data_IF_198551509104
#
_entry.id   IF_198551509104
#
_cell.length_a   1.000
_cell.length_b   1.000
_cell.length_c   1.000
_cell.angle_alpha   90.00
_cell.angle_beta   90.00
_cell.angle_gamma   90.00
#
_symmetry.space_group_name_H-M   'P 1'
#
loop_
_entity.id
_entity.type
_entity.pdbx_description
1 polymer ?
#
# COMPACT_ATOMS: atom_id res chain seq x y z
N UNK A 1 4.27 17.26 -71.75
CA UNK A 1 4.74 16.97 -70.54
C UNK A 1 2.97 16.45 -69.39
N UNK A 2 2.71 15.36 -69.42
CA UNK A 2 1.79 14.85 -68.88
C UNK A 2 2.43 14.17 -67.56
N UNK A 3 1.75 15.13 -66.21
CA UNK A 3 2.17 14.22 -65.14
C UNK A 3 1.37 13.28 -64.09
N UNK A 4 2.02 12.05 -63.87
CA UNK A 4 1.22 10.45 -63.48
C UNK A 4 0.64 11.10 -62.02
N UNK A 5 -0.88 11.14 -61.93
CA UNK A 5 -1.30 11.18 -60.97
C UNK A 5 -0.94 10.18 -59.75
N UNK A 6 -0.20 9.80 -58.86
CA UNK A 6 0.15 8.57 -57.88
C UNK A 6 -1.26 8.73 -56.78
N UNK A 7 -1.92 7.79 -56.51
CA UNK A 7 -2.43 8.12 -55.51
C UNK A 7 -1.96 7.34 -54.17
N UNK A 8 -1.56 8.09 -53.44
CA UNK A 8 -1.23 7.98 -52.09
C UNK A 8 -2.61 7.22 -50.89
N UNK A 9 -2.87 6.42 -50.76
CA UNK A 9 -3.90 5.96 -49.53
C UNK A 9 -3.11 6.59 -48.24
N UNK A 10 -3.66 7.52 -47.54
CA UNK A 10 -2.83 7.36 -46.21
C UNK A 10 -3.56 7.01 -45.26
N UNK A 11 -3.40 6.53 -44.33
CA UNK A 11 -3.73 4.85 -43.60
C UNK A 11 -4.76 6.51 -42.55
N UNK A 12 -6.12 5.73 -42.30
CA UNK A 12 -6.70 6.37 -41.14
C UNK A 12 -6.04 5.97 -40.08
N UNK A 13 -5.69 7.12 -39.37
CA UNK A 13 -5.88 7.27 -37.66
C UNK A 13 -6.88 6.43 -37.35
N UNK A 14 -7.26 5.20 -36.80
CA UNK A 14 -7.52 4.60 -35.76
C UNK A 14 -6.71 5.26 -34.44
N UNK A 15 -7.75 6.34 -34.33
CA UNK A 15 -7.59 7.23 -33.00
C UNK A 15 -8.45 5.68 -32.50
N UNK A 16 -8.34 4.54 -31.83
CA UNK A 16 -9.02 3.60 -30.59
C UNK A 16 -9.63 4.56 -29.71
N UNK A 17 -10.22 5.29 -30.06
CA UNK A 17 -11.62 5.36 -29.28
C UNK A 17 -12.04 4.47 -28.27
N UNK A 18 -11.16 4.09 -27.46
CA UNK A 18 -11.80 3.30 -26.61
C UNK A 18 -13.02 3.78 -25.63
N UNK A 19 -13.83 2.76 -26.31
CA UNK A 19 -15.29 3.51 -25.11
C UNK A 19 -15.48 4.20 -24.19
N UNK A 20 -15.55 5.08 -24.04
CA UNK A 20 -15.09 5.65 -22.12
C UNK A 20 -15.77 5.09 -21.23
N UNK A 21 -15.66 4.09 -20.82
CA UNK A 21 -15.68 2.74 -19.86
C UNK A 21 -16.35 3.42 -18.71
N UNK A 22 -17.47 3.50 -18.68
CA UNK A 22 -18.39 4.26 -17.41
C UNK A 22 -17.52 3.71 -16.04
N UNK A 23 -17.47 4.44 -15.31
CA UNK A 23 -16.21 3.96 -14.30
C UNK A 23 -16.68 2.94 -13.47
N UNK A 24 -18.27 2.78 -13.16
CA UNK A 24 -19.04 1.47 -12.01
C UNK A 24 -18.69 0.30 -13.21
N UNK A 25 -18.70 0.65 -14.61
CA UNK A 25 -18.20 -0.50 -14.91
C UNK A 25 -16.58 -1.17 -15.27
N UNK A 26 -15.78 -0.23 -15.20
CA UNK A 26 -14.39 -0.42 -14.99
C UNK A 26 -14.43 -1.11 -13.65
N UNK A 27 -14.95 -0.51 -12.52
CA UNK A 27 -14.74 -0.89 -11.52
C UNK A 27 -15.25 -2.50 -11.13
N UNK A 28 -16.04 -2.63 -11.98
CA UNK A 28 -17.66 -4.19 -12.44
C UNK A 28 -16.40 -5.24 -12.64
N UNK A 29 -15.72 -4.90 -13.90
CA UNK A 29 -14.77 -5.63 -14.02
C UNK A 29 -13.29 -6.30 -13.17
N UNK A 30 -12.53 -5.02 -13.16
CA UNK A 30 -12.05 -5.59 -12.27
C UNK A 30 -12.11 -6.11 -10.82
N UNK A 31 -13.31 -5.62 -9.95
CA UNK A 31 -13.61 -6.82 -9.37
C UNK A 31 -14.66 -8.27 -9.97
N UNK A 32 -14.82 -8.51 -10.82
CA UNK A 32 -14.87 -9.85 -11.84
C UNK A 32 -13.28 -10.73 -11.56
N UNK A 33 -12.37 -9.67 -11.98
CA UNK A 33 -10.71 -10.17 -11.81
C UNK A 33 -10.33 -10.56 -10.19
N UNK A 34 -11.16 -10.02 -9.84
CA UNK A 34 -10.52 -10.16 -7.90
C UNK A 34 -11.29 -11.62 -7.66
N UNK A 35 -12.30 -11.79 -8.22
CA UNK A 35 -13.01 -12.91 -7.76
C UNK A 35 -13.02 -14.32 -8.97
N UNK A 36 -11.97 -13.81 -9.73
CA UNK A 36 -11.09 -15.12 -10.72
C UNK A 36 -10.60 -16.35 -9.91
N UNK A 37 -11.04 -17.42 -10.30
CA UNK A 37 -10.37 -19.00 -9.66
C UNK A 37 -8.65 -18.79 -9.86
N UNK A 38 -8.78 -18.08 -10.98
CA UNK A 38 -7.02 -17.77 -11.61
C UNK A 38 -6.53 -16.93 -10.65
N UNK A 39 -5.00 -16.99 -10.06
CA UNK A 39 -4.34 -16.30 -9.07
C UNK A 39 -3.59 -15.15 -10.33
N UNK A 40 -3.57 -15.56 -11.36
CA UNK A 40 -2.78 -14.77 -12.77
C UNK A 40 -3.91 -13.22 -12.71
N UNK A 41 -5.48 -13.56 -13.01
CA UNK A 41 -6.21 -12.89 -13.74
C UNK A 41 -6.30 -12.05 -12.03
N UNK A 42 -6.90 -12.62 -11.02
CA UNK A 42 -6.85 -11.69 -9.43
C UNK A 42 -5.79 -10.38 -10.00
N UNK A 43 -4.48 -11.17 -9.89
CA UNK A 43 -2.97 -10.22 -10.22
C UNK A 43 -2.99 -8.76 -10.82
N UNK A 44 -3.15 -9.68 -11.63
CA UNK A 44 -3.73 -8.40 -13.13
C UNK A 44 -4.85 -7.40 -12.81
N UNK A 45 -6.01 -7.96 -12.27
CA UNK A 45 -7.20 -6.63 -11.39
C UNK A 45 -6.60 -5.68 -10.88
N UNK A 46 -5.78 -6.23 -9.74
CA UNK A 46 -5.05 -6.08 -8.49
C UNK A 46 -4.02 -4.67 -9.23
N UNK A 47 -2.96 -5.08 -9.90
CA UNK A 47 -1.87 -3.69 -10.47
C UNK A 47 -3.09 -2.93 -11.34
N UNK A 48 -4.35 -2.74 -11.33
CA UNK A 48 -4.72 -1.76 -12.35
C UNK A 48 -5.91 -0.80 -11.39
N UNK A 49 -5.79 -0.86 -10.36
CA UNK A 49 -6.51 -0.45 -9.27
C UNK A 49 -5.94 1.09 -9.28
N UNK A 50 -4.68 1.45 -9.01
CA UNK A 50 -3.58 2.53 -9.12
C UNK A 50 -4.63 3.71 -10.36
N UNK A 51 -4.51 2.55 -11.58
CA UNK A 51 -4.86 3.79 -12.88
C UNK A 51 -6.62 4.04 -12.63
N UNK A 52 -7.15 3.58 -12.00
CA UNK A 52 -8.63 3.32 -11.89
C UNK A 52 -8.73 4.63 -11.24
N UNK A 53 -8.11 4.75 -9.90
CA UNK A 53 -8.30 5.66 -8.78
C UNK A 53 -7.80 7.18 -9.59
N UNK A 54 -6.74 7.10 -10.22
CA UNK A 54 -6.52 8.18 -11.17
C UNK A 54 -7.60 8.51 -12.43
N UNK A 55 -7.87 7.71 -12.81
CA UNK A 55 -8.93 8.42 -13.94
C UNK A 55 -10.43 9.00 -13.44
N UNK A 56 -10.55 8.00 -11.54
CA UNK A 56 -11.69 8.32 -11.56
C UNK A 56 -11.69 8.59 -9.99
N UNK A 57 -11.32 9.96 -9.46
CA UNK A 57 -10.71 10.07 -8.19
C UNK A 57 -11.58 10.34 -7.38
N UNK A 58 -13.39 10.03 -7.39
CA UNK A 58 -14.00 10.14 -6.58
C UNK A 58 -14.64 9.14 -5.33
N UNK A 59 -14.85 9.66 -4.57
CA UNK A 59 -14.73 9.10 -2.73
C UNK A 59 -15.51 7.66 -2.97
N UNK A 60 -16.86 7.93 -3.79
CA UNK A 60 -17.34 6.63 -3.88
C UNK A 60 -16.69 5.77 -4.18
N UNK A 61 -16.37 5.59 -5.62
CA UNK A 61 -15.39 4.34 -6.27
C UNK A 61 -13.95 3.70 -5.50
N UNK A 62 -13.74 4.93 -4.96
CA UNK A 62 -12.18 4.76 -3.93
C UNK A 62 -12.60 4.15 -3.09
N UNK A 63 -13.37 4.59 -2.40
CA UNK A 63 -14.53 3.75 -0.98
C UNK A 63 -14.91 2.19 -1.21
N UNK A 64 -15.16 2.17 -2.37
CA UNK A 64 -15.70 1.33 -2.80
C UNK A 64 -14.66 0.29 -2.98
N UNK A 65 -13.52 0.52 -3.76
CA UNK A 65 -12.38 -0.24 -4.00
C UNK A 65 -11.25 -0.84 -3.35
N UNK A 66 -11.40 0.38 -2.29
CA UNK A 66 -10.68 -0.17 -1.27
C UNK A 66 -11.13 -1.22 -0.18
N UNK A 67 -12.54 -0.86 0.07
CA UNK A 67 -13.19 -2.32 0.68
C UNK A 67 -12.94 -3.52 0.28
N UNK A 68 -12.85 -3.55 -1.31
CA UNK A 68 -12.62 -4.74 -2.15
C UNK A 68 -11.53 -5.38 -2.00
N UNK A 69 -10.12 -4.58 -2.13
CA UNK A 69 -8.57 -4.50 -1.96
C UNK A 69 -8.98 -5.12 -0.24
N UNK A 70 -9.30 -4.30 0.94
CA UNK A 70 -9.01 -4.92 1.87
C UNK A 70 -9.75 -6.46 2.30
N UNK A 71 -11.19 -6.68 1.55
CA UNK A 71 -11.70 -7.92 1.99
C UNK A 71 -10.37 -9.61 1.51
N UNK A 72 -9.81 -8.57 0.21
CA UNK A 72 -8.54 -9.75 -0.49
C UNK A 72 -7.48 -9.92 0.24
N UNK A 73 -6.98 -8.61 1.06
CA UNK A 73 -5.35 -8.81 1.86
C UNK A 73 -6.16 -9.46 2.56
N UNK A 74 -7.51 -9.26 3.39
CA UNK A 74 -7.74 -10.16 4.61
C UNK A 74 -7.77 -12.00 4.16
N UNK A 75 -8.56 -12.17 2.76
CA UNK A 75 -8.45 -13.57 2.91
C UNK A 75 -7.43 -14.26 2.01
N UNK A 76 -6.80 -13.78 1.12
CA UNK A 76 -5.78 -13.86 0.35
C UNK A 76 -4.29 -14.41 0.58
N UNK A 77 -3.85 -14.94 -0.61
CA UNK A 77 -2.19 -15.15 -0.05
C UNK A 77 -1.12 -13.96 0.34
N UNK A 78 0.20 -13.86 0.55
CA UNK A 78 1.18 -13.08 0.86
C UNK A 78 1.28 -12.30 -0.54
N UNK A 79 1.31 -12.94 -1.65
CA UNK A 79 1.41 -12.29 -2.99
C UNK A 79 0.23 -11.15 -2.57
N UNK A 80 -1.19 -11.87 -2.77
CA UNK A 80 -1.81 -10.37 -3.37
C UNK A 80 -1.70 -9.38 -2.26
N UNK A 81 -1.44 -9.89 -0.78
CA UNK A 81 -0.84 -8.38 0.01
C UNK A 81 0.17 -8.00 -0.02
N UNK A 82 1.06 -8.81 -1.21
CA UNK A 82 2.29 -7.63 -1.62
C UNK A 82 1.73 -6.73 -2.21
N UNK A 83 1.08 -7.63 -3.58
CA UNK A 83 0.71 -6.55 -4.57
C UNK A 83 -0.40 -5.03 -4.09
N UNK A 84 -1.31 -5.40 -2.81
CA UNK A 84 -2.37 -4.45 -2.14
C UNK A 84 -1.65 -3.35 -2.18
N UNK A 85 -0.45 -3.84 -0.94
CA UNK A 85 0.44 -2.85 -0.70
C UNK A 85 1.37 -2.29 -1.41
N UNK A 86 1.76 -2.35 -2.61
CA UNK A 86 2.01 -1.69 -4.03
C UNK A 86 0.70 -0.32 -4.04
N UNK A 87 -0.21 -0.88 -4.27
CA UNK A 87 -1.34 -0.26 -4.85
C UNK A 87 -1.45 0.42 -3.66
N UNK A 88 -1.86 0.33 -2.89
CA UNK A 88 -1.46 1.92 -1.06
C UNK A 88 -0.18 2.72 -1.37
N UNK A 89 1.00 2.06 -1.93
CA UNK A 89 2.21 3.04 -1.57
C UNK A 89 1.82 3.95 -2.99
N UNK A 90 1.69 3.61 -4.38
CA UNK A 90 1.07 4.18 -5.04
C UNK A 90 -0.42 5.34 -5.74
N UNK A 91 -0.91 5.15 -4.12
CA UNK A 91 -2.64 5.85 -4.14
C UNK A 91 -2.37 6.94 -2.91
N UNK A 92 -1.23 6.96 -2.46
CA UNK A 92 -1.34 7.76 -0.89
C UNK A 92 -2.51 9.15 -1.21
N UNK A 93 -2.25 9.94 -2.60
CA UNK A 93 -3.20 10.92 -2.44
C UNK A 93 -4.79 10.44 -2.72
N UNK A 94 -5.11 9.55 -2.43
CA UNK A 94 -6.54 8.99 -2.37
C UNK A 94 -6.75 8.53 -1.14
N UNK A 95 -5.78 8.64 -0.59
CA UNK A 95 -6.53 7.88 1.03
C UNK A 95 -7.65 8.75 2.02
N UNK A 96 -7.40 9.57 1.49
CA UNK A 96 -8.38 11.07 2.38
C UNK A 96 -9.87 10.75 1.75
N UNK A 97 -10.21 10.21 0.63
CA UNK A 97 -11.23 9.80 0.00
C UNK A 97 -12.12 8.83 0.66
N UNK A 98 -11.22 8.03 1.76
CA UNK A 98 -12.02 6.52 2.06
C UNK A 98 -12.78 7.01 2.87
N UNK A 99 -14.20 6.64 2.56
CA UNK A 99 -15.68 6.77 3.68
C UNK A 99 -15.19 5.79 5.00
N UNK A 100 -15.45 4.81 5.12
CA UNK A 100 -15.43 3.55 5.58
C UNK A 100 -14.06 3.07 6.49
N UNK A 101 -13.54 4.31 6.73
CA UNK A 101 -11.78 4.19 7.29
C UNK A 101 -12.01 2.65 8.02
N UNK A 102 -13.05 3.18 9.25
CA UNK A 102 -12.93 1.55 10.37
C UNK A 102 -13.01 0.34 9.75
N UNK A 103 -14.28 0.13 8.54
CA UNK A 103 -13.94 -1.23 8.51
C UNK A 103 -13.25 -1.30 7.38
N UNK A 104 -12.67 -0.60 6.24
CA UNK A 104 -11.54 -0.82 5.46
C UNK A 104 -9.88 -1.01 6.42
N UNK A 105 -9.58 -0.53 7.85
CA UNK A 105 -8.60 -1.33 8.79
C UNK A 105 -8.80 -2.16 9.12
N UNK A 106 -10.18 -2.03 9.83
CA UNK A 106 -10.44 -3.38 10.67
C UNK A 106 -10.11 -5.00 9.44
N UNK A 107 -10.26 -5.22 8.44
CA UNK A 107 -10.11 -5.74 7.40
C UNK A 107 -8.28 -6.25 7.26
N UNK A 108 -7.59 -5.31 7.23
CA UNK A 108 -6.41 -4.87 6.93
C UNK A 108 -5.47 -5.63 8.40
N UNK A 109 -6.35 -5.00 9.61
CA UNK A 109 -5.86 -4.90 10.71
C UNK A 109 -6.10 -7.24 11.04
N UNK A 110 -7.44 -7.86 10.95
CA UNK A 110 -7.16 -9.17 11.08
C UNK A 110 -6.02 -9.90 10.63
N UNK A 111 -5.57 -9.59 10.15
CA UNK A 111 -3.91 -10.32 9.49
C UNK A 111 -2.94 -10.18 10.64
N UNK A 112 -2.89 -9.17 11.46
CA UNK A 112 -1.75 -8.94 12.05
C UNK A 112 -1.56 -9.97 13.15
N UNK A 113 -2.89 -10.64 13.23
CA UNK A 113 -2.46 -12.04 14.71
C UNK A 113 -2.48 -13.45 13.79
N UNK A 114 -2.13 -13.18 12.47
CA UNK A 114 -1.35 -14.38 11.54
C UNK A 114 -0.55 -14.63 12.88
N UNK A 115 -0.06 -16.14 12.37
CA UNK A 115 1.07 -17.26 13.07
C UNK A 115 2.18 -17.07 11.49
N UNK A 116 1.92 -16.52 10.68
CA UNK A 116 3.06 -15.84 9.16
C UNK A 116 3.76 -14.65 9.87
N UNK A 117 4.75 -14.70 9.53
CA UNK A 117 5.43 -13.41 10.14
C UNK A 117 5.52 -12.60 8.84
N UNK A 118 5.64 -12.94 7.62
CA UNK A 118 5.42 -12.31 6.44
C UNK A 118 3.90 -11.23 6.13
N UNK A 119 3.24 -12.42 6.33
CA UNK A 119 1.70 -11.50 6.44
C UNK A 119 1.52 -10.79 7.56
N UNK A 120 2.61 -10.90 9.17
CA UNK A 120 2.38 -9.57 9.77
C UNK A 120 3.33 -8.52 9.31
N UNK A 121 4.05 -8.96 8.60
CA UNK A 121 4.87 -8.10 8.38
C UNK A 121 4.64 -6.97 7.03
N UNK A 122 3.75 -7.81 5.67
CA UNK A 122 3.27 -7.20 5.16
C UNK A 122 1.72 -6.10 5.51
N UNK A 123 1.35 -6.79 6.55
CA UNK A 123 -0.01 -5.95 7.14
C UNK A 123 0.99 -4.67 7.86
N UNK A 124 1.85 -4.98 8.96
CA UNK A 124 2.58 -3.71 8.93
C UNK A 124 2.99 -2.07 8.35
N UNK A 125 3.69 -2.57 6.81
CA UNK A 125 3.82 -1.90 5.65
C UNK A 125 2.66 -1.42 5.47
N UNK A 126 1.88 -2.41 5.08
CA UNK A 126 0.38 -1.13 4.91
C UNK A 126 -0.07 -0.50 5.66
N UNK A 127 -0.20 -1.05 7.06
CA UNK A 127 -0.51 0.62 7.70
C UNK A 127 0.23 1.79 7.74
N UNK A 128 1.79 1.13 7.80
CA UNK A 128 2.37 2.29 7.57
C UNK A 128 2.00 3.40 6.43
N UNK A 129 1.93 2.96 5.35
CA UNK A 129 1.74 3.53 4.06
C UNK A 129 0.72 4.09 3.77
N UNK A 130 -0.51 3.78 4.72
CA UNK A 130 -1.96 4.39 5.41
C UNK A 130 -1.82 5.56 6.20
N UNK A 131 -0.78 5.68 6.95
CA UNK A 131 -0.57 6.35 7.93
C UNK A 131 -1.05 7.70 8.30
N UNK A 132 -1.18 8.17 7.09
CA UNK A 132 -1.76 9.96 7.63
C UNK A 132 -2.78 9.68 7.56
N UNK A 133 -4.33 8.79 7.47
CA UNK A 133 -5.51 8.39 7.37
C UNK A 133 -5.86 7.67 9.23
N UNK A 134 -4.66 6.68 9.71
CA UNK A 134 -4.42 6.23 10.29
C UNK A 134 -3.84 6.23 11.90
N UNK A 135 -3.13 7.31 11.69
CA UNK A 135 -2.18 8.16 12.82
C UNK A 135 -2.88 7.65 14.23
N UNK A 136 -4.41 7.86 14.59
CA UNK A 136 -5.13 8.29 15.44
C UNK A 136 -4.88 7.11 16.47
N UNK A 137 -5.02 6.17 15.79
CA UNK A 137 -5.26 5.10 16.37
C UNK A 137 -4.47 3.95 16.89
N UNK A 138 -5.12 3.45 18.49
CA UNK A 138 -4.37 3.17 19.54
C UNK A 138 -3.77 1.74 19.27
N UNK A 139 -4.67 1.27 18.62
CA UNK A 139 -4.54 -0.15 18.40
C UNK A 139 -3.21 -0.76 17.55
N UNK A 140 -3.11 0.25 16.70
CA UNK A 140 -1.96 0.38 15.81
C UNK A 140 -0.51 0.33 16.38
N UNK A 141 -0.85 1.46 16.96
CA UNK A 141 0.78 1.75 17.56
C UNK A 141 0.93 0.18 18.23
N UNK A 142 0.04 0.20 19.38
CA UNK A 142 0.06 -1.11 19.96
C UNK A 142 0.51 -2.40 19.53
N UNK A 143 -0.18 -2.71 18.28
CA UNK A 143 0.86 -3.67 17.36
C UNK A 143 1.90 -2.88 16.73
N UNK A 144 2.59 -2.62 16.13
CA UNK A 144 3.33 -1.76 15.57
C UNK A 144 4.76 -1.90 16.93
N UNK A 145 4.27 -1.38 18.44
CA UNK A 145 5.23 -1.66 19.13
C UNK A 145 5.56 -3.27 19.79
N UNK A 146 4.53 -4.23 20.16
CA UNK A 146 5.05 -4.96 19.90
C UNK A 146 5.52 -5.57 18.63
N UNK A 147 5.70 -5.54 17.64
CA UNK A 147 6.30 -6.24 16.36
C UNK A 147 7.73 -5.45 16.58
N UNK A 148 7.61 -4.53 17.30
CA UNK A 148 9.42 -4.36 17.28
C UNK A 148 10.07 -4.87 18.19
N UNK A 149 9.81 -5.92 19.47
CA UNK A 149 10.18 -6.89 19.62
C UNK A 149 10.46 -8.35 19.23
N UNK A 150 9.31 -7.92 18.35
CA UNK A 150 9.71 -9.78 17.33
C UNK A 150 11.34 -10.75 17.00
N UNK A 151 10.37 -11.82 17.23
CA UNK A 151 11.98 -12.34 16.90
C UNK A 151 12.06 -12.96 15.51
N UNK A 152 11.04 -12.44 14.49
CA UNK A 152 10.73 -12.85 13.28
C UNK A 152 11.63 -11.19 12.63
N UNK A 153 12.94 -11.33 11.78
CA UNK A 153 13.75 -10.04 11.82
C UNK A 153 12.33 -9.64 10.72
N UNK A 154 11.47 -10.50 9.70
CA UNK A 154 11.36 -9.63 8.57
C UNK A 154 9.74 -8.99 9.01
N UNK A 155 9.23 -9.12 10.08
CA UNK A 155 8.51 -8.27 10.77
C UNK A 155 8.87 -7.32 11.81
N UNK A 156 10.12 -7.26 12.41
CA UNK A 156 10.73 -6.04 13.35
C UNK A 156 11.04 -5.22 12.08
N UNK A 157 12.07 -5.65 10.82
CA UNK A 157 12.34 -4.58 10.12
C UNK A 157 10.86 -3.96 8.90
N UNK A 158 9.97 -4.44 9.33
CA UNK A 158 8.56 -3.55 9.01
C UNK A 158 7.82 -3.15 9.69
N UNK A 159 7.93 -3.40 11.70
CA UNK A 159 7.75 -2.63 11.93
C UNK A 159 8.88 -0.83 12.23
N UNK A 160 9.74 -1.32 11.96
CA UNK A 160 10.64 -0.34 12.06
C UNK A 160 10.10 0.97 10.88
N UNK A 161 9.88 0.28 9.90
CA UNK A 161 9.44 1.02 8.38
C UNK A 161 8.15 1.84 9.09
N UNK A 162 7.37 1.12 9.70
CA UNK A 162 5.86 1.87 10.12
C UNK A 162 6.05 2.60 11.36
N UNK A 163 6.99 2.45 12.29
CA UNK A 163 7.23 3.10 13.29
C UNK A 163 7.11 4.86 12.65
N UNK A 164 8.54 4.37 11.63
CA UNK A 164 8.92 5.66 11.16
C UNK A 164 8.16 6.56 9.76
N UNK A 165 7.21 5.70 9.74
CA UNK A 165 5.90 6.47 8.80
C UNK A 165 5.10 7.20 9.39
N UNK A 166 4.39 6.75 10.53
CA UNK A 166 3.45 7.16 11.91
C UNK A 166 4.46 8.28 12.48
N UNK A 167 5.53 8.41 12.73
CA UNK A 167 6.41 9.10 13.42
C UNK A 167 6.44 10.77 12.44
N UNK A 168 6.16 10.40 10.95
CA UNK A 168 6.38 11.63 9.99
C UNK A 168 4.96 12.33 10.16
N UNK A 169 3.41 11.41 10.40
CA UNK A 169 2.55 12.34 11.02
C UNK A 169 2.56 12.89 11.76
N UNK A 170 3.20 12.71 12.55
CA UNK A 170 3.43 13.17 14.37
C UNK A 170 3.16 14.90 14.33
N UNK A 171 2.84 15.51 13.98
CA UNK A 171 2.90 16.95 14.38
C UNK A 171 1.67 17.46 15.70
N UNK A 172 0.85 16.83 16.29
CA UNK A 172 -0.17 16.95 17.26
C UNK A 172 0.09 15.92 18.38
N UNK A 173 -0.61 17.05 19.90
CA UNK A 173 0.63 16.66 21.04
C UNK A 173 -0.29 15.37 21.31
N UNK A 174 -0.13 14.13 20.98
CA UNK A 174 -0.51 12.78 21.45
C UNK A 174 0.69 12.25 21.34
N UNK A 175 1.46 12.84 20.47
CA UNK A 175 2.57 12.42 19.91
C UNK A 175 4.25 11.97 20.33
N UNK A 176 4.31 12.40 21.97
CA UNK A 176 5.47 12.89 22.45
C UNK A 176 5.80 11.76 23.26
N UNK A 177 4.97 10.15 23.55
CA UNK A 177 4.71 9.40 24.15
C UNK A 177 5.43 8.07 23.04
N UNK A 178 5.25 8.04 22.03
CA UNK A 178 5.12 7.75 21.02
C UNK A 178 6.87 7.99 20.27
N UNK A 179 6.70 9.35 20.69
CA UNK A 179 8.34 10.34 19.71
C UNK A 179 9.26 9.41 20.68
N UNK A 180 8.92 9.29 22.52
CA UNK A 180 10.05 9.00 23.06
C UNK A 180 10.46 7.54 23.04
N UNK A 181 9.37 6.64 22.45
CA UNK A 181 9.79 5.57 22.20
C UNK A 181 10.30 5.23 21.01
N UNK A 182 10.17 5.82 19.59
CA UNK A 182 11.03 6.08 18.23
C UNK A 182 12.19 6.47 18.80
N UNK A 183 12.34 7.64 19.68
CA UNK A 183 13.77 7.68 20.27
C UNK A 183 14.36 6.87 20.83
N UNK A 184 13.59 5.97 21.71
CA UNK A 184 14.34 5.22 22.76
C UNK A 184 15.34 3.52 21.68
N UNK A 185 14.23 3.39 20.86
CA UNK A 185 14.47 2.45 19.99
C UNK A 185 15.43 2.46 18.90
N UNK A 186 15.10 3.83 18.27
CA UNK A 186 16.12 3.83 17.31
C UNK A 186 17.43 3.70 17.99
N UNK A 187 17.59 4.61 19.37
CA UNK A 187 18.94 4.96 19.61
C UNK A 187 19.71 3.48 20.22
N UNK A 188 18.66 2.76 20.49
CA UNK A 188 19.19 1.81 20.93
C UNK A 188 19.71 0.45 19.80
N UNK A 189 18.72 0.55 18.80
CA UNK A 189 19.41 0.13 17.93
C UNK A 189 20.40 0.80 16.85
N UNK A 190 19.97 1.59 16.66
CA UNK A 190 21.74 2.75 16.22
C UNK A 190 22.78 2.09 16.92
N UNK A 191 23.04 2.36 18.21
CA UNK A 191 23.94 1.75 18.86
C UNK A 191 24.19 0.41 18.53
N UNK A 192 23.16 -0.69 18.82
CA UNK A 192 24.02 -2.20 18.44
C UNK A 192 24.74 -2.01 16.47
N UNK A 193 23.59 -1.45 15.74
CA UNK A 193 24.37 -1.49 14.44
C UNK A 193 25.91 -0.93 14.22
N UNK A 194 25.96 0.35 15.20
CA UNK A 194 27.74 0.64 15.16
C UNK A 194 28.21 -0.22 16.25
N UNK A 195 27.69 -1.25 17.32
CA UNK A 195 28.77 -1.95 18.14
C UNK A 195 29.02 -2.66 16.83
N UNK A 196 28.38 -3.51 15.96
CA UNK A 196 28.70 -4.22 15.06
C UNK A 196 29.48 -4.07 14.20
N UNK A 197 29.55 -2.66 13.75
CA UNK A 197 30.69 -2.03 12.68
C UNK A 197 31.69 -1.38 13.42
N UNK A 198 32.22 -1.55 14.55
CA UNK A 198 33.00 -1.35 15.43
C UNK A 198 34.21 -1.77 14.67
N UNK A 199 34.71 -2.37 13.73
CA UNK A 199 36.01 -2.59 12.92
C UNK A 199 36.62 -1.40 12.49
N UNK A 200 36.89 -0.60 13.00
CA UNK A 200 38.14 0.42 13.07
C UNK A 200 38.39 1.16 11.86
N UNK A 201 37.88 2.53 11.51
CA UNK A 201 39.26 3.41 10.95
C UNK A 201 39.47 4.69 12.02
N UNK A 202 40.81 4.44 12.42
CA UNK A 202 41.44 5.66 13.40
C UNK A 202 41.65 6.99 12.18
N UNK A 203 40.98 7.94 12.97
CA UNK A 203 41.40 8.86 12.30
C UNK A 203 42.93 9.47 12.60
N UNK A 204 43.70 9.22 10.94
CA UNK A 204 44.89 10.16 10.87
C UNK A 204 44.60 10.50 9.22
#
# INVERSE_FOLDING_TARGET
>A
MASVSARLSIIGETSSCEPDQDANSALTELDKGLRSAKVGEQCEAIVRFPRLFEKYPFPILINSACLKLAELFRTGTNFHRTLILRVMQQSQKHLDKILNLDEFVHRLYAVIHSNDPVARALTLRTLGNIASVVAEKKSIHHSIRNSLDSHDAVEMKSAIYATGKFAAQSNTSQAEKSKNLICSVIALQVNDLQLVNGGGWKLL
#
